data_IF_772111685353
#
_entry.id   IF_772111685353
#
_cell.length_a   1.000
_cell.length_b   1.000
_cell.length_c   1.000
_cell.angle_alpha   90.00
_cell.angle_beta   90.00
_cell.angle_gamma   90.00
#
_symmetry.space_group_name_H-M   'P 1'
#
loop_
_entity.id
_entity.type
_entity.pdbx_description
1 polymer ?
#
# COMPACT_ATOMS: atom_id res chain seq x y z
N UNK A 1 6.09 0.50 -17.23
CA UNK A 1 5.49 2.05 -17.33
C UNK A 1 6.09 3.24 -17.61
N UNK A 2 5.41 3.77 -18.95
CA UNK A 2 6.26 4.91 -19.32
C UNK A 2 5.59 5.87 -18.97
N UNK A 3 6.74 7.20 -18.66
CA UNK A 3 6.23 8.05 -17.91
C UNK A 3 6.55 7.85 -16.37
N UNK A 4 6.94 6.55 -15.48
CA UNK A 4 7.32 6.76 -14.72
C UNK A 4 8.45 7.10 -13.74
N UNK A 5 7.69 8.36 -13.20
CA UNK A 5 9.77 9.22 -12.92
C UNK A 5 9.92 8.74 -11.83
N UNK A 6 9.09 8.19 -10.44
CA UNK A 6 9.56 8.52 -9.10
C UNK A 6 9.17 10.21 -8.54
N UNK A 7 9.02 11.03 -8.95
CA UNK A 7 8.26 11.89 -8.48
C UNK A 7 6.73 12.08 -8.57
N UNK A 8 6.30 13.56 -7.85
CA UNK A 8 5.18 13.85 -7.94
C UNK A 8 4.24 13.60 -9.28
N UNK A 9 5.25 14.14 -10.51
CA UNK A 9 4.78 14.25 -11.37
C UNK A 9 4.82 12.77 -12.23
N UNK A 10 4.87 11.72 -11.70
CA UNK A 10 4.96 10.52 -12.68
C UNK A 10 3.57 9.79 -12.86
N UNK A 11 3.67 9.01 -13.98
CA UNK A 11 2.33 8.40 -14.40
C UNK A 11 1.64 7.47 -13.35
N UNK A 12 1.24 7.74 -12.56
CA UNK A 12 0.40 6.89 -11.49
C UNK A 12 -0.66 6.29 -12.13
N UNK A 13 -1.45 6.71 -13.00
CA UNK A 13 -2.40 5.60 -13.84
C UNK A 13 -2.19 4.75 -14.84
N UNK A 14 -0.84 4.73 -15.41
CA UNK A 14 -0.15 3.95 -16.02
C UNK A 14 0.23 3.19 -15.33
N UNK A 15 0.74 3.02 -14.01
CA UNK A 15 1.29 1.94 -13.00
C UNK A 15 -0.39 1.18 -12.58
N UNK A 16 -1.48 1.80 -12.62
CA UNK A 16 -2.48 1.10 -12.20
C UNK A 16 -3.20 0.31 -13.09
N UNK A 17 -3.39 0.41 -14.50
CA UNK A 17 -3.39 -0.29 -15.47
C UNK A 17 -2.71 -1.32 -15.91
N UNK A 18 -1.24 -0.60 -15.48
CA UNK A 18 -0.13 -2.40 -15.90
C UNK A 18 -0.65 -3.37 -14.86
N UNK A 19 -0.53 -2.44 -13.93
CA UNK A 19 -1.16 -4.08 -12.39
C UNK A 19 -2.24 -4.93 -13.30
N UNK A 20 -3.29 -4.24 -13.51
CA UNK A 20 -4.28 -4.80 -13.79
C UNK A 20 -3.94 -5.81 -14.71
N UNK A 21 -3.76 -5.45 -16.16
CA UNK A 21 -3.07 -5.84 -17.34
C UNK A 21 -2.36 -7.13 -17.24
N UNK A 22 -1.34 -6.55 -16.18
CA UNK A 22 -0.54 -8.25 -15.61
C UNK A 22 -0.95 -9.24 -15.21
N UNK A 23 -2.53 -8.78 -14.26
CA UNK A 23 -3.05 -9.80 -13.22
C UNK A 23 -3.73 -10.51 -14.60
N UNK A 24 -3.82 -10.37 -15.75
CA UNK A 24 -4.40 -11.38 -16.82
C UNK A 24 -3.56 -12.49 -16.99
N UNK A 25 -2.73 -12.41 -16.50
CA UNK A 25 -1.55 -13.50 -17.23
C UNK A 25 -0.38 -13.85 -15.99
N UNK A 26 -0.28 -13.33 -14.39
CA UNK A 26 0.30 -13.30 -13.29
C UNK A 26 -0.39 -13.40 -12.19
N UNK A 27 0.35 -14.33 -11.19
CA UNK A 27 -0.73 -14.64 -10.06
C UNK A 27 -0.37 -13.18 -8.94
N UNK A 28 0.53 -13.09 -9.11
CA UNK A 28 1.00 -11.38 -8.33
C UNK A 28 1.80 -10.32 -8.79
N UNK A 29 1.48 -8.83 -8.49
CA UNK A 29 1.77 -7.85 -8.69
C UNK A 29 2.55 -7.04 -7.43
N UNK A 30 3.07 -6.35 -8.03
CA UNK A 30 4.47 -5.36 -7.12
C UNK A 30 3.67 -4.13 -7.58
N UNK A 31 3.57 -3.30 -6.90
CA UNK A 31 3.26 -1.34 -7.33
C UNK A 31 3.81 -0.51 -6.38
N UNK A 32 4.99 -0.05 -6.79
CA UNK A 32 5.68 0.93 -5.96
C UNK A 32 5.57 2.53 -6.28
N UNK A 33 5.76 2.97 -5.44
CA UNK A 33 5.19 4.53 -5.29
C UNK A 33 6.46 5.45 -4.52
N UNK A 34 7.42 6.30 -4.73
CA UNK A 34 8.72 6.55 -4.43
C UNK A 34 7.97 7.70 -4.25
N UNK A 35 7.13 8.70 -4.79
CA UNK A 35 7.10 10.31 -4.24
C UNK A 35 6.60 10.63 -2.87
N UNK A 36 5.53 9.82 -2.49
CA UNK A 36 5.53 10.38 -0.54
C UNK A 36 6.88 10.64 -0.05
N UNK A 37 7.88 9.76 -0.20
CA UNK A 37 9.19 9.34 0.51
C UNK A 37 9.85 10.99 0.20
N UNK A 38 10.23 10.96 -1.21
CA UNK A 38 10.66 11.80 -1.73
C UNK A 38 10.54 13.68 -0.69
N UNK A 39 9.41 13.51 -1.12
CA UNK A 39 8.29 14.69 -0.32
C UNK A 39 8.36 14.56 1.14
N UNK A 40 8.67 13.56 1.51
CA UNK A 40 9.07 13.81 3.35
C UNK A 40 10.48 14.28 3.20
N UNK A 41 11.47 14.17 2.48
CA UNK A 41 13.26 14.28 2.95
C UNK A 41 12.96 15.77 2.35
N UNK A 42 12.34 16.28 1.28
CA UNK A 42 11.95 17.47 1.07
C UNK A 42 11.36 18.71 2.62
N UNK A 43 10.66 17.74 3.45
CA UNK A 43 10.11 18.51 4.52
C UNK A 43 9.13 19.56 3.75
N UNK A 44 8.25 18.59 2.88
CA UNK A 44 7.34 19.39 1.97
C UNK A 44 5.93 18.44 2.46
N UNK A 45 5.33 18.60 3.03
CA UNK A 45 3.79 18.77 3.93
C UNK A 45 2.96 18.68 2.87
N UNK A 46 2.59 19.54 1.75
CA UNK A 46 1.83 20.09 0.84
C UNK A 46 1.85 18.80 -0.30
N UNK A 47 3.09 18.67 -0.57
CA UNK A 47 3.26 17.56 -2.02
C UNK A 47 3.25 16.30 -1.15
N UNK A 48 3.47 15.78 -0.14
CA UNK A 48 3.38 14.50 0.50
C UNK A 48 2.25 14.37 0.89
N UNK A 49 1.28 15.32 0.94
CA UNK A 49 -0.41 14.82 1.10
C UNK A 49 -1.02 14.72 -0.08
N UNK A 50 -0.66 15.77 -1.23
CA UNK A 50 -0.53 15.47 -2.73
C UNK A 50 -0.57 14.11 -3.27
N UNK A 51 0.68 13.75 -3.20
CA UNK A 51 1.37 12.26 -3.30
C UNK A 51 0.36 11.18 -2.91
N UNK A 52 -0.01 11.40 -1.49
CA UNK A 52 -0.85 10.14 -1.10
C UNK A 52 -1.98 10.43 -1.40
N UNK A 53 -3.10 11.63 -1.69
CA UNK A 53 -4.42 11.51 -2.56
C UNK A 53 -4.12 11.36 -3.51
N UNK A 54 -2.92 11.49 -4.60
CA UNK A 54 -2.72 11.11 -6.02
C UNK A 54 -2.79 9.15 -5.67
N UNK A 55 -1.70 8.59 -4.73
CA UNK A 55 -1.59 7.41 -4.88
C UNK A 55 -3.30 6.40 -4.43
N UNK A 56 -3.92 6.97 -3.68
CA UNK A 56 -5.13 6.59 -3.55
C UNK A 56 -6.29 6.74 -4.58
N UNK A 57 -6.12 7.62 -5.49
CA UNK A 57 -7.34 8.10 -6.05
C UNK A 57 -6.65 7.36 -7.06
N UNK A 58 -5.18 7.22 -8.18
CA UNK A 58 -4.98 7.12 -9.28
C UNK A 58 -4.40 5.53 -9.18
N UNK A 59 -4.11 4.58 -8.18
CA UNK A 59 -3.61 3.46 -8.04
C UNK A 59 -4.32 2.62 -7.07
N UNK A 60 -4.83 3.18 -5.74
CA UNK A 60 -5.44 2.35 -5.44
C UNK A 60 -7.17 2.36 -5.54
N UNK A 61 -7.35 3.46 -5.84
CA UNK A 61 -8.74 3.31 -5.85
C UNK A 61 -9.14 2.80 -7.73
N UNK A 62 -8.61 2.29 -8.48
CA UNK A 62 -8.75 1.94 -9.62
C UNK A 62 -8.59 0.32 -9.61
N UNK A 63 -7.40 -0.17 -8.87
CA UNK A 63 -7.45 -1.30 -8.23
C UNK A 63 -8.61 -1.77 -7.99
N UNK A 64 -8.98 -1.06 -6.94
CA UNK A 64 -9.90 -1.95 -5.70
C UNK A 64 -11.13 -1.74 -6.90
N UNK A 65 -11.74 -1.06 -7.47
CA UNK A 65 -12.61 -0.91 -8.49
C UNK A 65 -12.43 -2.00 -9.10
N UNK A 66 -11.75 -2.98 -9.67
CA UNK A 66 -11.65 -3.55 -10.97
C UNK A 66 -10.56 -5.01 -10.74
N UNK A 67 -10.49 -5.12 -9.26
CA UNK A 67 -9.87 -6.30 -9.00
C UNK A 67 -10.47 -7.68 -8.93
N UNK A 68 -12.13 -7.42 -8.44
CA UNK A 68 -13.06 -8.20 -8.50
C UNK A 68 -13.51 -9.07 -9.74
N UNK A 69 -12.58 -8.42 -10.73
CA UNK A 69 -12.84 -9.14 -12.33
C UNK A 69 -12.28 -10.62 -12.26
N UNK A 70 -11.27 -10.65 -11.46
CA UNK A 70 -9.90 -11.66 -11.25
C UNK A 70 -9.97 -12.72 -10.52
N UNK A 71 -11.53 -12.88 -9.58
CA UNK A 71 -12.18 -14.01 -8.91
C UNK A 71 -11.62 -13.45 -7.59
N UNK A 72 -10.86 -14.61 -6.83
CA UNK A 72 -10.23 -14.67 -5.55
C UNK A 72 -8.91 -14.05 -5.96
N UNK A 73 -9.24 -13.22 -5.28
CA UNK A 73 -7.57 -11.98 -4.58
C UNK A 73 -7.76 -11.69 -3.42
N UNK A 74 -5.87 -11.17 -3.56
CA UNK A 74 -5.77 -10.27 -1.78
C UNK A 74 -4.79 -9.21 -2.29
N UNK A 75 -5.36 -8.15 -1.96
CA UNK A 75 -4.38 -6.64 -1.87
C UNK A 75 -4.15 -6.22 -0.52
N UNK A 76 -2.57 -5.87 -0.77
CA UNK A 76 -1.80 -5.37 0.61
C UNK A 76 -1.56 -3.66 0.44
N UNK A 77 -1.61 -2.92 1.37
CA UNK A 77 -1.18 -1.34 0.82
C UNK A 77 -0.74 -1.21 2.12
N UNK A 78 1.02 -0.78 2.11
CA UNK A 78 1.64 -0.26 3.33
C UNK A 78 2.48 0.62 2.66
N UNK A 79 3.48 1.15 3.89
CA UNK A 79 4.30 1.94 3.58
C UNK A 79 5.68 0.99 3.85
N UNK A 80 6.80 0.99 3.70
CA UNK A 80 7.93 0.28 4.29
C UNK A 80 8.67 1.18 5.24
N UNK A 81 8.66 2.19 4.98
CA UNK A 81 9.28 3.15 6.03
C UNK A 81 8.51 4.24 6.41
N UNK A 82 8.78 4.99 7.27
CA UNK A 82 8.23 6.19 7.50
C UNK A 82 9.51 7.10 7.36
N UNK A 83 9.10 8.28 6.94
CA UNK A 83 10.12 9.86 6.59
C UNK A 83 9.43 11.16 7.14
N UNK A 84 9.34 11.04 8.70
CA UNK A 84 8.75 11.86 8.92
C UNK A 84 9.74 13.60 8.38
N UNK A 85 8.60 14.43 8.19
CA UNK A 85 8.76 15.66 7.34
C UNK A 85 9.97 16.56 8.54
N UNK A 86 9.93 16.34 9.38
CA UNK A 86 10.27 17.37 10.72
C UNK A 86 12.04 16.65 10.91
N UNK A 87 12.39 14.97 10.79
CA UNK A 87 13.39 14.96 10.46
C UNK A 87 14.02 15.05 9.06
N UNK A 88 12.76 14.62 7.99
CA UNK A 88 13.96 14.22 6.89
C UNK A 88 14.53 13.55 6.17
N UNK A 89 14.52 12.45 7.27
CA UNK A 89 14.93 11.05 7.26
C UNK A 89 14.48 9.45 7.38
N UNK A 90 14.84 8.54 7.01
CA UNK A 90 14.47 7.59 7.92
C UNK A 90 14.09 7.31 8.94
N UNK A 91 13.29 6.47 9.72
CA UNK A 91 13.14 6.27 11.17
C UNK A 91 12.79 4.96 11.16
N UNK A 92 13.26 4.21 12.46
CA UNK A 92 12.55 2.72 12.57
C UNK A 92 11.15 2.64 13.21
N UNK A 93 10.58 3.70 13.34
CA UNK A 93 9.36 3.37 13.80
C UNK A 93 8.32 2.66 12.48
N UNK A 94 7.24 1.41 13.00
CA UNK A 94 6.63 0.85 12.51
C UNK A 94 5.91 1.56 11.10
N UNK A 95 5.87 1.09 10.05
CA UNK A 95 4.65 1.54 9.15
C UNK A 95 3.42 0.78 9.01
N UNK A 96 2.75 1.69 9.01
CA UNK A 96 1.08 1.08 8.70
C UNK A 96 0.79 0.19 7.05
N UNK A 97 -0.11 -0.59 7.44
CA UNK A 97 -0.51 -1.56 6.67
C UNK A 97 -1.68 -2.11 6.62
N UNK A 98 -2.42 -2.44 5.36
CA UNK A 98 -3.62 -2.89 5.28
C UNK A 98 -3.76 -4.20 4.53
N UNK A 99 -4.76 -5.11 4.48
CA UNK A 99 -4.98 -6.16 3.77
C UNK A 99 -6.93 -6.25 3.52
N UNK A 100 -7.22 -6.30 2.02
CA UNK A 100 -7.91 -7.06 1.64
C UNK A 100 -8.53 -8.02 1.16
N UNK A 101 -8.66 -9.07 1.58
CA UNK A 101 -9.12 -10.29 1.23
C UNK A 101 -10.87 -10.48 -0.01
N UNK A 102 -10.81 -10.78 -0.34
CA UNK A 102 -11.85 -11.63 -1.39
C UNK A 102 -12.96 -12.77 -0.28
N UNK A 103 -11.73 -13.59 0.35
CA UNK A 103 -12.56 -14.37 1.43
C UNK A 103 -12.82 -13.98 2.70
N UNK A 104 -14.01 -13.30 3.21
CA UNK A 104 -14.65 -12.49 3.76
C UNK A 104 -13.92 -12.90 5.24
N UNK A 105 -13.74 -14.12 5.95
CA UNK A 105 -13.20 -14.74 7.01
C UNK A 105 -11.20 -14.31 7.23
N UNK A 106 -10.86 -13.72 6.12
CA UNK A 106 -9.76 -13.48 6.33
C UNK A 106 -9.58 -11.90 6.77
N UNK A 107 -11.28 -11.03 6.82
CA UNK A 107 -10.96 -9.61 7.05
C UNK A 107 -11.44 -9.20 8.42
N UNK A 108 -10.80 -8.80 9.44
CA UNK A 108 -10.64 -8.15 10.47
C UNK A 108 -12.00 -7.22 10.93
N UNK A 109 -13.55 -7.10 10.27
CA UNK A 109 -14.26 -6.42 9.87
C UNK A 109 -14.09 -4.59 10.00
N UNK A 110 -14.88 -3.78 9.51
CA UNK A 110 -14.78 -3.01 8.71
C UNK A 110 -14.07 -1.16 9.59
N UNK A 111 -14.03 -0.55 9.01
CA UNK A 111 -14.34 0.76 8.88
C UNK A 111 -13.34 2.09 9.64
N UNK A 112 -11.96 1.65 9.97
CA UNK A 112 -11.02 2.74 10.26
C UNK A 112 -10.57 3.21 8.58
N UNK A 113 -10.17 4.38 9.04
CA UNK A 113 -8.87 4.67 8.09
C UNK A 113 -8.27 4.29 8.03
N UNK A 114 -7.08 4.66 6.73
CA UNK A 114 -5.55 4.03 6.53
C UNK A 114 -4.71 5.21 7.26
N UNK A 115 -4.38 5.21 8.22
CA UNK A 115 -3.32 5.80 8.82
C UNK A 115 -2.65 5.39 10.04
N UNK A 116 -1.85 6.44 10.77
CA UNK A 116 -0.47 5.88 11.94
C UNK A 116 -1.10 5.45 13.15
N UNK A 117 -2.37 6.06 13.64
CA UNK A 117 -3.05 6.07 14.77
C UNK A 117 -4.11 4.60 14.61
N UNK A 118 -4.73 4.51 13.69
CA UNK A 118 -5.88 3.34 13.29
C UNK A 118 -4.75 2.01 13.31
N UNK A 119 -3.85 2.36 12.68
CA UNK A 119 -2.93 1.12 12.42
C UNK A 119 -2.26 0.93 13.73
N UNK A 120 -1.92 1.73 14.96
CA UNK A 120 -1.90 1.26 16.02
C UNK A 120 -2.82 1.30 16.74
N UNK A 121 -3.71 1.68 16.90
CA UNK A 121 -5.41 0.53 17.44
C UNK A 121 -5.44 -0.62 17.23
N UNK A 122 -5.56 -1.42 15.64
CA UNK A 122 -5.60 -2.40 15.16
C UNK A 122 -5.22 -3.30 15.68
N UNK A 123 -3.65 -2.82 16.72
CA UNK A 123 -2.90 -4.34 17.25
C UNK A 123 -2.35 -5.48 17.08
N UNK A 124 -2.17 -5.20 15.50
CA UNK A 124 -1.63 -6.19 14.35
C UNK A 124 0.02 -6.06 13.73
N UNK A 125 0.93 -6.39 14.60
CA UNK A 125 1.97 -5.81 14.16
C UNK A 125 2.71 -7.26 13.58
N UNK A 126 3.78 -6.97 12.66
CA UNK A 126 4.50 -8.16 12.43
C UNK A 126 5.84 -7.71 12.50
N UNK A 127 6.99 -8.02 13.00
CA UNK A 127 7.79 -8.20 13.09
C UNK A 127 8.69 -9.39 13.50
N UNK A 128 10.01 -9.54 12.87
CA UNK A 128 10.57 -8.89 11.65
C UNK A 128 9.89 -8.48 10.27
N UNK A 129 10.13 -7.29 9.88
CA UNK A 129 8.83 -7.24 8.83
C UNK A 129 9.29 -8.15 7.88
N UNK A 130 10.49 -8.90 7.38
CA UNK A 130 10.25 -9.52 5.87
C UNK A 130 9.47 -10.88 6.13
N UNK A 131 8.97 -10.90 7.42
CA UNK A 131 7.41 -12.24 7.52
C UNK A 131 6.41 -12.06 7.13
N UNK A 132 6.02 -10.68 7.05
CA UNK A 132 4.44 -9.98 6.18
C UNK A 132 4.37 -10.39 4.93
N UNK A 133 5.38 -10.50 3.85
CA UNK A 133 5.53 -11.48 2.77
C UNK A 133 4.65 -12.68 2.49
N UNK A 134 5.35 -13.93 3.43
CA UNK A 134 5.50 -14.92 3.80
C UNK A 134 4.07 -15.22 4.22
N UNK A 135 4.11 -14.73 5.29
CA UNK A 135 1.93 -14.68 5.86
C UNK A 135 1.44 -14.35 4.70
N UNK A 136 1.30 -12.83 4.10
CA UNK A 136 0.61 -12.84 3.34
C UNK A 136 0.21 -13.91 2.45
N UNK A 137 1.19 -14.27 1.64
CA UNK A 137 1.04 -15.47 0.73
C UNK A 137 0.72 -16.83 1.06
N UNK A 138 1.48 -17.01 2.38
CA UNK A 138 1.08 -18.52 2.45
C UNK A 138 -0.19 -19.07 3.58
N UNK A 139 -0.06 -18.17 4.62
CA UNK A 139 -0.71 -18.27 5.95
C UNK A 139 -1.41 -17.05 6.15
N UNK A 140 -1.79 -16.01 6.05
CA UNK A 140 -2.62 -14.75 6.13
C UNK A 140 -4.34 -15.21 7.46
N UNK A 141 -4.35 -16.38 7.06
CA UNK A 141 -5.49 -17.28 8.16
C UNK A 141 -4.94 -17.26 9.78
N UNK A 142 -3.71 -17.42 9.50
CA UNK A 142 -3.24 -17.44 11.03
C UNK A 142 -3.01 -16.15 11.79
N UNK A 143 -2.76 -15.25 10.96
CA UNK A 143 -2.83 -13.21 11.17
C UNK A 143 -3.75 -13.24 11.88
N UNK A 144 -5.04 -13.28 11.15
CA UNK A 144 -6.38 -12.50 11.27
C UNK A 144 -7.29 -13.61 11.91
N UNK A 145 -6.94 -14.56 12.29
CA UNK A 145 -8.01 -15.47 13.19
C UNK A 145 -7.44 -15.43 14.32
#
# INVERSE_FOLDING_TARGET
VQGATGYIDTNYEGKAKMALDVLNFMDFVFVHLEAPDEMGHEGNAEGKIRAIELFDEKIVGPILTKIGAFGHYRIIVLSDHPTPLDLRTHVSDPSPFAVLSSEKKENRAPGMSFNEINAKAGNLLISPGHLLMEKFIKDWKSVVG
#
